data_IF_480677588830
#
_entry.id   IF_480677588830
#
_cell.length_a   1.000
_cell.length_b   1.000
_cell.length_c   1.000
_cell.angle_alpha   90.00
_cell.angle_beta   90.00
_cell.angle_gamma   90.00
#
_symmetry.space_group_name_H-M   'P 1'
#
loop_
_entity.id
_entity.type
_entity.pdbx_description
1 polymer ?
#
# COMPACT_ATOMS: atom_id res chain seq x y z
N UNK A 1 9.79 -0.79 -21.49
CA UNK A 1 9.18 -0.81 -19.89
C UNK A 1 8.43 -1.81 -19.83
N UNK A 2 8.83 -2.84 -18.42
CA UNK A 2 8.13 -4.33 -18.05
C UNK A 2 6.91 -4.31 -18.31
N UNK A 3 5.91 -4.69 -18.60
CA UNK A 3 4.93 -5.05 -18.12
C UNK A 3 4.25 -6.30 -17.70
N UNK A 4 3.08 -5.80 -16.73
CA UNK A 4 2.45 -7.05 -15.66
C UNK A 4 1.90 -8.10 -16.55
N UNK A 5 2.13 -9.07 -16.51
CA UNK A 5 1.42 -10.44 -16.91
C UNK A 5 -0.16 -10.61 -16.93
N UNK A 6 -0.75 -9.69 -17.37
CA UNK A 6 -2.54 -10.24 -16.63
C UNK A 6 -3.40 -11.53 -17.09
N UNK A 7 -4.20 -12.03 -16.51
CA UNK A 7 -4.62 -13.07 -16.99
C UNK A 7 -5.70 -13.11 -18.34
N UNK A 8 -5.66 -12.40 -18.63
CA UNK A 8 -6.08 -11.92 -20.45
C UNK A 8 -5.37 -12.19 -21.47
N UNK A 9 -3.83 -11.95 -20.81
CA UNK A 9 -3.01 -12.50 -22.07
C UNK A 9 -2.08 -13.45 -21.57
N UNK A 10 -3.33 -14.62 -21.06
CA UNK A 10 -2.46 -15.89 -21.04
C UNK A 10 -3.27 -16.78 -22.10
N UNK A 11 -2.88 -17.93 -22.28
CA UNK A 11 -3.56 -18.87 -23.58
C UNK A 11 -4.62 -19.57 -23.27
N UNK A 12 -5.20 -19.39 -22.09
CA UNK A 12 -6.25 -20.40 -21.35
C UNK A 12 -7.23 -19.02 -21.07
N UNK A 13 -7.26 -18.02 -21.63
CA UNK A 13 -8.14 -16.94 -21.22
C UNK A 13 -9.63 -17.39 -21.58
N UNK A 14 -9.88 -18.12 -22.77
CA UNK A 14 -11.13 -18.16 -23.44
C UNK A 14 -11.72 -19.33 -22.36
N UNK A 15 -10.57 -20.08 -21.65
CA UNK A 15 -11.22 -21.49 -20.63
C UNK A 15 -11.53 -20.81 -19.12
N UNK A 16 -10.47 -19.91 -19.28
CA UNK A 16 -11.00 -19.11 -18.10
C UNK A 16 -12.51 -18.00 -18.06
N UNK A 17 -12.55 -17.98 -19.31
CA UNK A 17 -13.88 -16.81 -18.97
C UNK A 17 -14.99 -17.39 -18.99
N UNK A 18 -14.94 -19.21 -19.42
CA UNK A 18 -16.35 -19.65 -19.17
C UNK A 18 -16.44 -20.29 -17.88
N UNK A 19 -15.53 -20.69 -17.21
CA UNK A 19 -15.23 -21.00 -15.72
C UNK A 19 -15.59 -19.57 -14.91
N UNK A 20 -15.17 -18.57 -15.18
CA UNK A 20 -15.64 -17.08 -14.53
C UNK A 20 -17.57 -17.22 -14.98
N UNK A 21 -18.29 -17.23 -16.08
CA UNK A 21 -19.12 -17.06 -16.66
C UNK A 21 -20.27 -17.91 -16.13
N UNK A 22 -19.42 -19.29 -15.61
CA UNK A 22 -20.45 -20.08 -14.56
C UNK A 22 -20.41 -19.48 -13.11
N UNK A 23 -19.40 -18.82 -12.99
CA UNK A 23 -20.07 -18.21 -11.38
C UNK A 23 -20.53 -17.25 -11.15
N UNK A 24 -21.41 -16.63 -12.45
CA UNK A 24 -22.10 -15.45 -12.68
C UNK A 24 -23.58 -15.94 -12.23
N UNK A 25 -23.94 -17.34 -12.76
CA UNK A 25 -24.75 -18.08 -12.26
C UNK A 25 -24.89 -19.38 -10.87
N UNK A 26 -23.73 -19.04 -10.17
CA UNK A 26 -23.50 -20.18 -9.04
C UNK A 26 -24.62 -19.64 -7.82
N UNK A 27 -25.28 -20.12 -7.21
CA UNK A 27 -26.35 -19.84 -6.13
C UNK A 27 -25.77 -20.67 -5.02
N UNK A 28 -25.10 -21.84 -4.74
CA UNK A 28 -24.39 -22.43 -3.80
C UNK A 28 -23.12 -22.40 -3.46
N UNK A 29 -22.95 -22.52 -2.31
CA UNK A 29 -20.84 -22.52 -1.80
C UNK A 29 -20.54 -23.66 -3.00
N UNK A 30 -20.81 -24.78 -2.53
CA UNK A 30 -20.40 -25.93 -2.94
C UNK A 30 -20.08 -25.39 -5.07
N UNK A 31 -21.17 -25.09 -5.49
CA UNK A 31 -20.95 -24.35 -7.11
C UNK A 31 -19.81 -23.39 -7.13
N UNK A 32 -19.49 -22.62 -6.07
CA UNK A 32 -18.58 -21.54 -6.10
C UNK A 32 -17.12 -22.40 -6.20
N UNK A 33 -17.10 -23.49 -5.56
CA UNK A 33 -15.99 -24.06 -4.64
C UNK A 33 -15.34 -24.85 -6.00
N UNK A 34 -16.18 -25.43 -6.45
CA UNK A 34 -16.28 -26.51 -7.93
C UNK A 34 -15.40 -25.13 -8.70
N UNK A 35 -16.25 -24.30 -9.30
CA UNK A 35 -15.45 -23.38 -10.10
C UNK A 35 -14.39 -22.77 -10.11
N UNK A 36 -13.93 -22.51 -8.37
CA UNK A 36 -12.59 -22.26 -8.09
C UNK A 36 -11.72 -22.59 -7.99
N UNK A 37 -11.90 -24.39 -7.84
CA UNK A 37 -11.04 -25.58 -8.02
C UNK A 37 -10.56 -25.90 -9.54
N UNK A 38 -11.62 -25.73 -10.32
CA UNK A 38 -11.34 -26.06 -11.83
C UNK A 38 -10.60 -24.30 -12.22
N UNK A 39 -10.73 -23.48 -11.57
CA UNK A 39 -10.14 -22.01 -12.25
C UNK A 39 -8.55 -22.61 -11.54
N UNK A 40 -8.36 -23.02 -10.40
CA UNK A 40 -6.96 -23.00 -9.95
C UNK A 40 -6.22 -24.04 -10.32
N UNK A 41 -6.87 -25.06 -10.78
CA UNK A 41 -6.19 -26.22 -11.51
C UNK A 41 -5.71 -25.71 -13.47
N UNK A 42 -6.59 -25.09 -13.60
CA UNK A 42 -6.38 -24.46 -15.05
C UNK A 42 -4.99 -23.98 -15.33
N UNK A 43 -4.89 -22.43 -14.39
CA UNK A 43 -4.10 -21.59 -14.09
C UNK A 43 -2.53 -22.48 -13.34
N UNK A 44 -2.63 -23.81 -12.69
CA UNK A 44 -1.54 -24.11 -12.25
C UNK A 44 -0.92 -25.50 -13.63
N UNK A 45 -2.07 -25.94 -14.35
CA UNK A 45 -1.25 -26.64 -15.65
C UNK A 45 -0.59 -25.42 -16.58
N UNK A 46 -1.18 -24.46 -16.69
CA UNK A 46 -0.34 -23.64 -17.96
C UNK A 46 1.11 -23.25 -17.55
N UNK A 47 1.18 -22.53 -15.87
CA UNK A 47 1.94 -22.49 -15.24
C UNK A 47 3.24 -23.51 -15.59
N UNK A 48 2.59 -24.97 -16.00
CA UNK A 48 4.12 -25.94 -15.91
C UNK A 48 4.33 -26.13 -17.13
N UNK A 49 3.24 -26.05 -18.06
CA UNK A 49 4.06 -25.81 -19.79
C UNK A 49 4.90 -24.59 -20.57
N UNK A 50 4.41 -23.55 -19.77
CA UNK A 50 4.84 -21.93 -20.13
C UNK A 50 6.26 -21.71 -19.67
N UNK A 51 6.20 -22.20 -18.37
CA UNK A 51 8.09 -22.34 -17.50
C UNK A 51 8.88 -23.41 -18.02
N UNK A 52 9.23 -22.97 -19.39
CA UNK A 52 10.69 -23.49 -19.53
C UNK A 52 11.66 -21.88 -19.73
N UNK A 53 11.11 -20.83 -18.99
CA UNK A 53 11.87 -20.01 -18.77
C UNK A 53 12.03 -18.94 -17.96
N UNK A 54 11.27 -19.45 -16.97
CA UNK A 54 10.74 -18.75 -15.70
C UNK A 54 10.82 -19.92 -14.80
N UNK A 55 11.45 -20.36 -14.30
CA UNK A 55 11.42 -21.17 -12.77
C UNK A 55 10.36 -21.76 -12.21
N UNK A 56 10.34 -23.18 -12.58
CA UNK A 56 9.05 -24.26 -11.85
C UNK A 56 9.97 -23.90 -10.22
N UNK A 57 9.25 -23.82 -9.53
CA UNK A 57 9.41 -24.18 -7.60
C UNK A 57 9.20 -25.07 -7.80
N UNK A 58 10.61 -26.16 -7.79
CA UNK A 58 10.71 -27.50 -7.54
C UNK A 58 9.58 -27.84 -5.79
N UNK A 59 9.06 -26.88 -5.19
CA UNK A 59 8.72 -27.04 -4.13
C UNK A 59 7.30 -27.16 -3.93
N UNK A 60 6.54 -27.23 -5.25
CA UNK A 60 5.64 -27.22 -5.89
C UNK A 60 4.82 -28.40 -6.16
N UNK A 61 3.48 -29.28 -5.01
CA UNK A 61 2.98 -30.42 -5.59
C UNK A 61 2.35 -30.58 -6.21
N UNK A 62 2.77 -31.77 -7.15
CA UNK A 62 2.22 -31.89 -8.87
C UNK A 62 0.71 -31.99 -8.21
N UNK A 63 0.36 -32.52 -7.47
CA UNK A 63 -1.41 -32.35 -7.11
C UNK A 63 -2.16 -31.56 -6.42
N UNK A 64 -2.98 -31.28 -6.68
CA UNK A 64 -3.64 -29.74 -6.38
C UNK A 64 -4.13 -30.86 -5.19
N UNK A 65 -4.12 -29.64 -3.42
CA UNK A 65 -5.00 -30.60 -2.69
C UNK A 65 -6.88 -30.07 -2.81
N UNK A 66 -7.50 -31.03 -3.01
CA UNK A 66 -9.13 -30.70 -3.11
C UNK A 66 -9.68 -29.68 -2.13
N UNK A 67 -8.98 -29.64 -0.99
CA UNK A 67 -9.26 -28.93 0.02
C UNK A 67 -8.99 -27.67 0.17
N UNK A 68 -8.31 -27.27 -0.58
CA UNK A 68 -7.70 -25.80 -0.65
C UNK A 68 -8.50 -24.27 -0.27
N UNK A 69 -9.76 -24.59 -0.68
CA UNK A 69 -11.06 -23.73 -0.39
C UNK A 69 -11.97 -24.30 0.83
N UNK A 70 -11.82 -25.09 1.18
CA UNK A 70 -12.80 -25.54 1.95
C UNK A 70 -12.93 -24.56 3.28
N UNK A 71 -12.07 -23.67 3.49
CA UNK A 71 -11.97 -22.53 4.66
C UNK A 71 -13.30 -21.35 4.70
N UNK A 72 -13.08 -21.25 2.62
CA UNK A 72 -13.61 -20.17 2.25
C UNK A 72 -15.41 -21.24 2.13
N UNK A 73 -15.21 -22.40 1.90
CA UNK A 73 -16.54 -22.93 1.72
C UNK A 73 -17.21 -23.02 3.15
N UNK A 74 -16.66 -23.27 3.77
CA UNK A 74 -16.73 -22.99 5.39
C UNK A 74 -17.87 -21.77 5.75
N UNK A 75 -16.70 -20.95 5.65
CA UNK A 75 -17.10 -19.32 6.02
C UNK A 75 -18.11 -18.63 5.00
N UNK A 76 -18.17 -19.34 3.75
CA UNK A 76 -19.66 -18.80 2.99
C UNK A 76 -21.00 -19.60 3.55
N UNK A 77 -20.64 -20.56 3.95
CA UNK A 77 -21.37 -21.70 3.93
C UNK A 77 -21.99 -21.27 5.95
N UNK A 78 -21.24 -20.82 6.67
CA UNK A 78 -21.54 -20.16 7.66
C UNK A 78 -22.45 -18.88 7.88
N UNK A 79 -22.37 -17.79 6.88
CA UNK A 79 -23.27 -16.60 6.43
C UNK A 79 -24.65 -16.65 7.11
N UNK A 80 -25.14 -15.63 7.65
CA UNK A 80 -26.73 -15.78 7.38
C UNK A 80 -27.80 -16.12 5.90
N UNK A 81 -28.49 -16.46 6.03
CA UNK A 81 -29.79 -17.18 4.73
C UNK A 81 -29.40 -15.69 3.89
N UNK A 82 -29.80 -14.72 4.93
CA UNK A 82 -29.79 -12.73 3.67
C UNK A 82 -28.70 -12.69 2.83
N UNK A 83 -27.50 -12.96 4.28
CA UNK A 83 -26.36 -12.79 3.62
C UNK A 83 -25.60 -13.79 2.35
N UNK A 84 -25.86 -14.96 2.35
CA UNK A 84 -25.72 -15.98 1.61
C UNK A 84 -26.44 -15.47 0.47
N UNK A 85 -27.66 -15.13 0.36
CA UNK A 85 -28.39 -14.71 -0.71
C UNK A 85 -28.19 -13.73 -1.28
N UNK A 86 -27.33 -12.41 -0.49
CA UNK A 86 -26.56 -11.26 -0.98
C UNK A 86 -25.64 -11.72 -2.01
N UNK A 87 -24.69 -12.49 -1.34
CA UNK A 87 -23.44 -12.85 -1.85
C UNK A 87 -23.65 -13.52 -3.02
N UNK A 88 -24.71 -14.43 -3.30
CA UNK A 88 -24.70 -14.81 -4.50
C UNK A 88 -25.58 -14.50 -5.77
N UNK A 89 -26.63 -13.33 -5.57
CA UNK A 89 -27.33 -12.44 -5.80
C UNK A 89 -26.43 -11.32 -6.44
N UNK A 90 -25.64 -11.15 -5.72
CA UNK A 90 -25.45 -9.61 -6.11
C UNK A 90 -23.68 -9.36 -5.71
N UNK A 91 -22.97 -9.85 -5.05
CA UNK A 91 -21.50 -9.26 -4.63
C UNK A 91 -20.98 -10.28 -5.91
N UNK A 92 -20.99 -11.79 -5.46
CA UNK A 92 -20.51 -12.83 -6.85
C UNK A 92 -20.18 -12.45 -7.58
N UNK A 93 -21.49 -11.68 -8.23
CA UNK A 93 -21.82 -11.43 -9.87
C UNK A 93 -21.29 -10.17 -10.18
N UNK A 94 -20.75 -9.51 -9.19
CA UNK A 94 -20.22 -8.17 -9.56
C UNK A 94 -19.08 -9.05 -10.03
N UNK A 95 -18.18 -9.50 -8.92
CA UNK A 95 -16.89 -9.52 -8.92
C UNK A 95 -16.69 -10.74 -10.04
N UNK A 96 -17.31 -11.60 -10.57
CA UNK A 96 -17.06 -12.57 -11.96
C UNK A 96 -17.18 -11.35 -12.90
N UNK A 97 -18.35 -10.78 -12.65
CA UNK A 97 -18.45 -10.14 -14.50
C UNK A 97 -17.70 -8.48 -14.11
N UNK A 98 -16.95 -8.84 -13.43
CA UNK A 98 -15.42 -7.34 -13.15
C UNK A 98 -14.26 -7.79 -13.71
N UNK A 99 -14.08 -9.55 -13.18
CA UNK A 99 -13.27 -10.30 -13.99
C UNK A 99 -13.03 -10.19 -15.47
N UNK A 100 -14.50 -10.67 -15.87
CA UNK A 100 -14.71 -10.85 -16.91
C UNK A 100 -14.45 -9.95 -18.33
N UNK A 101 -14.40 -8.36 -17.40
CA UNK A 101 -14.40 -7.15 -18.40
C UNK A 101 -12.71 -7.04 -18.37
N UNK A 102 -11.97 -8.12 -17.57
CA UNK A 102 -10.56 -7.36 -17.38
C UNK A 102 -9.72 -6.95 -19.00
N UNK A 103 -10.19 -7.51 -19.90
CA UNK A 103 -9.57 -7.30 -21.30
C UNK A 103 -9.79 -5.61 -21.47
N UNK A 104 -11.15 -5.74 -21.51
CA UNK A 104 -11.72 -4.45 -21.70
C UNK A 104 -11.25 -3.28 -20.98
N UNK A 105 -11.09 -3.45 -19.95
CA UNK A 105 -10.68 -2.57 -18.82
C UNK A 105 -9.36 -2.46 -18.76
N UNK A 106 -8.39 -2.75 -19.42
CA UNK A 106 -6.81 -2.85 -19.76
C UNK A 106 -6.37 -1.70 -20.07
N UNK A 107 -5.68 -1.11 -19.49
CA UNK A 107 -5.15 0.28 -20.16
C UNK A 107 -4.37 -0.19 -21.68
N UNK A 108 -4.78 0.93 -22.84
CA UNK A 108 -4.15 0.85 -24.07
C UNK A 108 -2.35 0.21 -23.47
N UNK A 109 -1.76 1.15 -22.81
CA UNK A 109 -0.34 1.12 -22.55
C UNK A 109 0.05 -0.49 -22.26
N UNK A 110 -1.14 -0.88 -21.47
CA UNK A 110 -0.87 -2.22 -20.35
C UNK A 110 -0.50 -1.73 -19.14
N UNK A 111 -0.39 -2.69 -18.32
CA UNK A 111 -0.06 -2.94 -17.11
C UNK A 111 0.93 -2.68 -16.47
N UNK A 112 1.66 -1.43 -16.06
CA UNK A 112 3.37 -1.73 -15.59
C UNK A 112 4.13 -2.16 -14.18
N UNK A 113 5.28 -2.47 -14.40
CA UNK A 113 5.73 -2.91 -13.35
C UNK A 113 6.15 -1.48 -12.65
N UNK A 114 5.91 -0.83 -11.21
CA UNK A 114 7.07 -0.12 -10.68
C UNK A 114 7.84 -0.37 -10.37
N UNK A 115 9.53 -0.41 -10.85
CA UNK A 115 10.56 -0.89 -10.72
C UNK A 115 11.40 -0.28 -9.49
N UNK A 116 12.34 -0.74 -9.04
CA UNK A 116 13.23 -0.35 -7.91
C UNK A 116 14.01 0.72 -8.67
N UNK A 117 14.54 1.79 -8.12
CA UNK A 117 14.99 3.19 -8.17
C UNK A 117 14.68 3.93 -9.47
N UNK A 118 13.35 3.63 -9.59
CA UNK A 118 12.27 4.58 -10.51
C UNK A 118 11.51 5.12 -10.30
N UNK A 119 11.81 6.26 -10.09
CA UNK A 119 10.18 6.83 -10.19
C UNK A 119 9.46 7.19 -10.68
N UNK A 120 8.40 7.28 -10.32
CA UNK A 120 6.79 6.83 -11.61
C UNK A 120 5.67 7.43 -10.58
N UNK A 121 4.69 7.61 -11.49
CA UNK A 121 3.28 8.08 -11.62
C UNK A 121 2.61 7.46 -12.29
N UNK A 122 1.72 6.68 -11.83
CA UNK A 122 0.67 6.11 -12.66
C UNK A 122 -0.55 6.20 -12.41
N UNK A 123 -1.47 6.32 -13.40
CA UNK A 123 -2.92 6.94 -12.77
C UNK A 123 -3.80 5.35 -13.86
N UNK A 124 -4.43 4.73 -12.67
CA UNK A 124 -5.33 3.67 -13.50
C UNK A 124 -6.88 3.90 -12.55
N UNK A 125 -7.55 3.29 -13.68
CA UNK A 125 -9.10 3.40 -14.00
C UNK A 125 -9.58 2.43 -12.41
N UNK A 126 -10.65 2.76 -11.96
CA UNK A 126 -10.78 2.14 -10.50
C UNK A 126 -11.87 0.69 -11.16
N UNK A 127 -12.87 1.03 -12.11
CA UNK A 127 -12.89 -0.46 -13.21
C UNK A 127 -11.77 -1.37 -13.63
N UNK A 128 -10.54 -0.78 -13.60
CA UNK A 128 -9.90 -1.82 -13.85
C UNK A 128 -8.99 -2.72 -12.68
N UNK A 129 -9.08 -1.76 -11.72
CA UNK A 129 -8.54 -2.26 -10.40
C UNK A 129 -9.02 -3.06 -9.71
N UNK A 130 -10.45 -2.74 -9.54
CA UNK A 130 -11.48 -3.76 -9.55
C UNK A 130 -11.56 -5.44 -10.44
N UNK A 131 -11.39 -4.94 -12.00
CA UNK A 131 -10.70 -6.51 -12.07
C UNK A 131 -9.58 -7.20 -11.63
N UNK A 132 -8.95 -6.28 -11.51
CA UNK A 132 -7.60 -7.44 -10.33
C UNK A 132 -7.94 -7.30 -9.37
N UNK A 133 -8.50 -7.22 -8.35
CA UNK A 133 -8.80 -7.20 -7.24
C UNK A 133 -9.89 -8.48 -7.97
N UNK A 134 -10.87 -8.66 -8.19
CA UNK A 134 -11.53 -10.21 -8.79
C UNK A 134 -10.88 -11.34 -9.21
N UNK A 135 -9.81 -11.23 -10.27
CA UNK A 135 -8.76 -11.88 -9.94
C UNK A 135 -8.06 -12.42 -9.02
N UNK A 136 -7.41 -11.59 -8.30
CA UNK A 136 -7.09 -11.84 -7.33
C UNK A 136 -7.64 -12.87 -6.51
N UNK A 137 -8.99 -12.30 -5.84
CA UNK A 137 -10.16 -13.60 -5.60
C UNK A 137 -9.72 -14.40 -5.49
N UNK A 138 -10.12 -14.66 -7.02
CA UNK A 138 -10.06 -15.86 -8.24
C UNK A 138 -9.22 -16.85 -7.97
N UNK A 139 -7.95 -16.12 -7.51
CA UNK A 139 -6.51 -16.76 -7.35
C UNK A 139 -5.97 -16.99 -9.27
N UNK A 140 -6.41 -16.06 -10.04
CA UNK A 140 -6.25 -16.15 -11.19
C UNK A 140 -4.76 -15.94 -11.82
N UNK A 141 -4.29 -15.23 -10.89
CA UNK A 141 -2.66 -14.21 -11.43
C UNK A 141 -1.67 -15.66 -11.66
N UNK A 142 -0.76 -15.32 -12.57
CA UNK A 142 0.48 -16.37 -12.10
C UNK A 142 0.76 -16.22 -11.08
N UNK A 143 1.28 -17.70 -10.31
CA UNK A 143 1.65 -17.00 -9.07
C UNK A 143 3.27 -16.94 -9.00
N UNK A 144 3.51 -16.39 -7.98
CA UNK A 144 4.67 -15.35 -7.59
C UNK A 144 5.06 -16.08 -6.33
N UNK A 145 6.91 -16.20 -6.26
CA UNK A 145 7.24 -16.46 -4.90
C UNK A 145 8.40 -16.22 -4.69
N UNK A 146 9.06 -16.31 -3.62
CA UNK A 146 10.76 -15.13 -3.38
C UNK A 146 11.41 -15.78 -4.29
N UNK A 147 11.52 -17.25 -4.54
CA UNK A 147 12.70 -17.43 -5.69
C UNK A 147 12.33 -16.88 -6.56
N UNK A 148 11.46 -16.51 -7.46
CA UNK A 148 10.75 -16.63 -8.73
C UNK A 148 10.84 -15.13 -9.06
N UNK A 149 10.24 -14.14 -8.30
CA UNK A 149 10.09 -13.22 -7.98
C UNK A 149 10.55 -12.31 -7.14
N UNK A 150 11.48 -12.32 -5.82
CA UNK A 150 12.15 -11.93 -4.90
C UNK A 150 11.21 -10.68 -4.12
N UNK A 151 11.34 -9.63 -5.40
CA UNK A 151 11.36 -8.14 -5.14
C UNK A 151 9.75 -7.32 -5.26
N UNK A 152 8.85 -9.02 -5.39
CA UNK A 152 7.24 -8.83 -5.63
C UNK A 152 6.36 -9.39 -4.86
N UNK A 153 5.30 -8.96 -5.03
CA UNK A 153 4.25 -10.26 -3.70
C UNK A 153 3.32 -11.52 -4.72
N UNK A 154 2.49 -12.08 -4.01
CA UNK A 154 1.80 -13.08 -5.35
C UNK A 154 0.60 -12.22 -4.12
N UNK A 155 -0.07 -12.14 -5.54
CA UNK A 155 -1.63 -11.78 -5.33
C UNK A 155 -2.81 -12.44 -5.59
N UNK A 156 -2.62 -13.89 -5.68
CA UNK A 156 -3.28 -14.66 -5.08
C UNK A 156 -4.16 -14.82 -3.42
N UNK A 157 -5.29 -15.08 -3.43
CA UNK A 157 -5.88 -14.89 -2.22
C UNK A 157 -6.21 -16.94 -2.03
N UNK A 158 -5.16 -17.57 -2.45
CA UNK A 158 -5.29 -18.94 -2.42
C UNK A 158 -4.99 -19.15 -0.53
N UNK A 159 -3.49 -18.22 -0.48
CA UNK A 159 -3.23 -18.72 0.97
C UNK A 159 -4.17 -17.87 1.87
N UNK A 160 -4.80 -16.57 1.72
CA UNK A 160 -5.55 -15.95 2.50
C UNK A 160 -6.87 -16.57 2.97
N UNK A 161 -7.31 -17.54 2.17
CA UNK A 161 -8.69 -18.21 2.36
C UNK A 161 -8.33 -19.46 3.66
N UNK A 162 -6.88 -20.14 3.89
CA UNK A 162 -6.87 -21.21 4.43
C UNK A 162 -7.14 -20.22 5.91
N UNK A 163 -6.91 -19.30 6.25
CA UNK A 163 -6.84 -18.15 7.79
C UNK A 163 -8.63 -17.76 8.02
N UNK A 164 -9.46 -18.15 6.93
CA UNK A 164 -10.76 -17.82 7.28
C UNK A 164 -11.11 -18.15 8.32
N UNK A 165 -10.97 -19.16 9.93
CA UNK A 165 -11.47 -19.67 10.73
C UNK A 165 -11.24 -18.61 12.02
N UNK A 166 -9.86 -17.54 11.22
CA UNK A 166 -9.98 -16.24 12.28
C UNK A 166 -11.00 -15.53 12.06
N UNK A 167 -11.30 -14.78 13.24
CA UNK A 167 -12.44 -13.53 13.22
C UNK A 167 -12.02 -12.09 12.29
N UNK A 168 -10.84 -11.83 12.96
CA UNK A 168 -9.92 -10.50 11.83
C UNK A 168 -10.08 -10.90 10.08
N UNK A 169 -9.62 -12.22 10.10
CA UNK A 169 -9.68 -12.43 8.56
C UNK A 169 -10.81 -12.17 7.87
N UNK A 170 -11.90 -13.38 8.32
CA UNK A 170 -12.94 -13.03 8.50
C UNK A 170 -13.86 -11.39 7.48
N UNK A 171 -13.71 -10.66 8.81
CA UNK A 171 -13.88 -9.13 9.19
C UNK A 171 -12.63 -8.70 7.79
N UNK A 172 -11.82 -8.66 7.44
CA UNK A 172 -11.39 -8.68 5.99
C UNK A 172 -12.15 -9.12 4.67
N UNK A 173 -12.53 -10.21 4.64
CA UNK A 173 -13.20 -10.54 3.61
C UNK A 173 -14.06 -9.86 3.60
N UNK A 174 -14.83 -9.98 4.53
CA UNK A 174 -16.56 -9.33 4.39
C UNK A 174 -16.18 -7.08 3.84
N UNK A 175 -15.21 -7.09 4.20
CA UNK A 175 -14.76 -5.58 3.86
C UNK A 175 -14.28 -5.53 2.34
N UNK A 176 -13.72 -6.75 1.43
CA UNK A 176 -13.88 -7.08 0.22
C UNK A 176 -15.20 -6.82 -0.20
N UNK A 177 -15.57 -8.19 0.22
CA UNK A 177 -17.42 -8.09 -0.30
C UNK A 177 -18.15 -6.69 -0.38
N UNK A 178 -17.66 -5.54 1.13
CA UNK A 178 -18.65 -4.72 0.59
C UNK A 178 -17.93 -3.31 -0.30
N UNK A 179 -16.35 -3.89 -0.77
CA UNK A 179 -16.01 -2.86 -1.47
C UNK A 179 -16.92 -3.21 -2.62
N UNK A 180 -16.66 -4.81 -3.22
CA UNK A 180 -17.38 -4.83 -4.26
C UNK A 180 -18.96 -4.66 -4.90
N UNK A 181 -19.55 -4.21 -3.52
CA UNK A 181 -21.18 -3.46 -3.62
C UNK A 181 -21.08 -2.18 -4.11
N UNK A 182 -20.22 -1.53 -3.28
CA UNK A 182 -20.23 0.01 -3.15
C UNK A 182 -20.21 0.31 -4.54
N UNK A 183 -19.63 -0.65 -5.64
CA UNK A 183 -19.03 -0.17 -6.49
C UNK A 183 -19.68 -1.18 -8.09
N UNK A 184 -20.68 -1.91 -7.48
CA UNK A 184 -21.44 -2.57 -8.37
C UNK A 184 -22.93 -1.74 -8.21
N UNK A 185 -23.26 -0.90 -7.64
CA UNK A 185 -24.18 0.00 -7.00
C UNK A 185 -24.07 1.61 -8.22
N UNK A 186 -22.41 1.89 -7.75
CA UNK A 186 -21.80 3.33 -8.27
C UNK A 186 -21.26 3.15 -9.79
N UNK A 187 -22.28 2.38 -11.10
CA UNK A 187 -22.07 3.08 -12.29
C UNK A 187 -21.97 4.88 -12.53
N UNK A 188 -21.39 5.01 -11.94
CA UNK A 188 -21.42 6.92 -12.20
C UNK A 188 -20.64 6.98 -13.93
N UNK A 189 -20.71 7.91 -14.87
CA UNK A 189 -19.86 8.08 -15.97
C UNK A 189 -19.21 9.25 -15.82
N UNK A 190 -18.29 9.27 -14.56
CA UNK A 190 -17.07 10.40 -14.37
C UNK A 190 -16.04 9.55 -14.01
N UNK A 191 -14.44 9.60 -14.75
CA UNK A 191 -13.30 8.94 -14.72
C UNK A 191 -13.01 9.07 -13.15
N UNK A 192 -13.07 8.04 -12.72
CA UNK A 192 -12.79 7.86 -11.35
C UNK A 192 -11.15 6.77 -11.27
N UNK A 193 -10.69 7.63 -10.90
CA UNK A 193 -8.90 7.15 -10.64
C UNK A 193 -8.43 7.10 -9.78
N UNK A 194 -7.29 6.47 -9.47
CA UNK A 194 -6.82 5.83 -7.96
C UNK A 194 -4.88 6.15 -9.15
N UNK A 195 -4.38 6.97 -8.08
CA UNK A 195 -3.08 7.30 -8.20
C UNK A 195 -2.14 6.51 -7.79
N UNK A 196 -0.93 5.60 -8.20
CA UNK A 196 0.16 4.95 -7.79
C UNK A 196 1.30 6.09 -7.84
N UNK A 197 2.02 6.99 -7.19
CA UNK A 197 3.32 7.44 -7.15
C UNK A 197 4.67 6.89 -6.40
N UNK A 198 5.43 5.87 -7.41
CA UNK A 198 6.50 5.75 -6.61
C UNK A 198 7.26 6.93 -6.91
N UNK A 199 7.78 7.43 -5.35
CA UNK A 199 8.83 8.45 -5.48
C UNK A 199 10.54 7.50 -4.67
N UNK A 200 11.71 8.34 -5.71
CA UNK A 200 13.05 8.13 -5.53
C UNK A 200 13.47 8.86 -5.14
N UNK A 201 14.38 9.11 -3.79
CA UNK A 201 15.09 10.17 -3.45
C UNK A 201 16.68 9.61 -4.34
N UNK A 202 16.66 10.66 -5.16
CA UNK A 202 18.10 10.25 -6.00
C UNK A 202 19.17 10.67 -4.80
N UNK A 203 20.66 10.22 -5.10
CA UNK A 203 21.99 10.59 -4.32
C UNK A 203 22.50 12.14 -3.99
N UNK A 204 22.06 12.93 -4.94
CA UNK A 204 21.95 14.53 -4.62
C UNK A 204 20.85 14.56 -3.80
N UNK A 205 19.89 14.44 -3.97
CA UNK A 205 18.68 14.58 -2.62
C UNK A 205 18.78 14.03 -0.80
N UNK A 206 19.79 12.79 -1.04
CA UNK A 206 20.10 12.14 -0.13
C UNK A 206 20.80 13.22 1.06
N UNK A 207 20.08 13.35 2.08
CA UNK A 207 20.69 14.33 2.80
C UNK A 207 21.65 13.68 3.93
N UNK A 208 23.17 14.26 4.27
CA UNK A 208 24.01 13.82 5.52
C UNK A 208 23.80 14.03 6.95
N UNK A 209 24.68 13.43 7.32
CA UNK A 209 24.46 13.77 8.87
C UNK A 209 24.81 15.09 9.02
N UNK A 210 25.01 15.65 8.38
CA UNK A 210 26.11 17.40 8.31
C UNK A 210 24.51 18.16 8.06
N UNK A 211 24.24 17.70 7.13
CA UNK A 211 22.83 18.52 6.14
C UNK A 211 22.02 18.47 7.31
N UNK A 212 21.35 17.35 8.09
CA UNK A 212 20.66 17.50 9.33
C UNK A 212 20.97 17.93 10.62
N UNK A 213 22.28 18.11 10.77
CA UNK A 213 22.31 19.08 11.82
C UNK A 213 22.88 20.47 11.29
N UNK A 214 23.22 20.79 10.34
CA UNK A 214 23.23 22.38 9.90
C UNK A 214 21.64 22.78 9.28
N UNK A 215 20.97 22.04 9.64
CA UNK A 215 19.22 22.46 9.74
C UNK A 215 18.64 23.33 10.22
N UNK A 216 18.50 24.53 9.91
CA UNK A 216 18.34 25.96 10.70
C UNK A 216 16.43 25.94 10.77
N UNK A 217 15.83 24.74 9.97
CA UNK A 217 14.06 24.49 10.07
C UNK A 217 13.39 24.80 10.93
N UNK A 218 12.44 25.52 11.15
CA UNK A 218 11.84 25.44 12.56
C UNK A 218 11.12 24.22 12.65
N UNK A 219 10.92 23.69 13.33
CA UNK A 219 9.33 22.61 13.52
C UNK A 219 8.49 22.77 12.91
N UNK A 220 7.64 21.86 12.62
CA UNK A 220 6.00 22.02 11.88
C UNK A 220 5.44 21.74 13.27
N UNK A 221 4.26 22.52 13.24
CA UNK A 221 3.17 22.06 13.95
C UNK A 221 2.88 20.72 14.49
N UNK A 222 2.41 20.28 15.76
CA UNK A 222 2.08 18.99 15.83
C UNK A 222 1.51 19.21 16.60
N UNK A 223 -0.32 18.06 16.20
CA UNK A 223 -0.86 18.23 16.92
C UNK A 223 -1.11 15.83 17.50
N UNK A 224 -0.74 15.91 18.72
CA UNK A 224 -0.77 14.63 19.40
C UNK A 224 -2.32 14.02 19.10
N UNK A 225 -2.69 13.38 18.96
CA UNK A 225 -4.29 12.28 19.44
C UNK A 225 -3.42 11.13 20.31
N UNK A 226 -4.39 11.49 21.78
CA UNK A 226 -4.00 10.13 22.17
C UNK A 226 -5.62 8.60 22.41
N UNK A 227 -6.22 9.35 21.99
CA UNK A 227 -7.97 8.54 20.95
C UNK A 227 -7.38 8.93 19.55
N UNK A 228 -7.86 7.70 19.20
CA UNK A 228 -8.54 7.26 18.00
C UNK A 228 -7.16 6.35 16.91
N UNK A 229 -7.10 6.55 15.64
CA UNK A 229 -6.41 5.83 14.66
C UNK A 229 -6.22 6.25 13.46
N UNK A 230 -5.26 5.83 13.05
CA UNK A 230 -4.52 6.62 11.91
C UNK A 230 -5.55 6.55 10.46
N UNK A 231 -6.44 5.65 10.88
CA UNK A 231 -7.24 4.97 9.60
C UNK A 231 -8.82 6.00 9.60
N UNK A 232 -8.48 7.04 10.72
CA UNK A 232 -9.64 7.85 11.07
C UNK A 232 -9.40 8.78 10.96
N UNK A 233 -8.25 9.23 10.32
CA UNK A 233 -7.75 10.75 10.06
C UNK A 233 -8.14 11.66 9.26
N UNK A 234 -8.36 12.54 9.13
CA UNK A 234 -9.26 13.36 7.80
C UNK A 234 -9.07 13.03 6.56
N UNK A 235 -9.74 13.03 5.29
CA UNK A 235 -9.63 12.70 4.20
C UNK A 235 -8.23 13.85 3.41
N UNK A 236 -8.31 15.12 4.23
CA UNK A 236 -7.41 16.11 3.35
C UNK A 236 -5.76 15.73 4.12
N UNK A 237 -5.84 14.07 4.67
CA UNK A 237 -4.55 14.30 5.44
C UNK A 237 -3.79 12.82 4.60
N UNK A 238 -2.56 13.21 4.48
CA UNK A 238 -2.19 12.18 3.64
C UNK A 238 -1.48 11.02 5.28
N UNK A 239 -2.14 10.06 5.15
CA UNK A 239 -2.28 8.88 6.02
C UNK A 239 -0.92 7.96 6.00
N UNK A 240 -0.26 7.40 6.93
CA UNK A 240 1.12 6.44 6.97
C UNK A 240 0.49 5.61 6.92
N UNK A 241 1.26 4.57 6.34
CA UNK A 241 1.08 3.29 6.34
C UNK A 241 2.38 2.65 6.74
N UNK A 242 2.13 1.93 7.74
CA UNK A 242 3.90 1.59 8.27
C UNK A 242 3.89 0.30 7.39
N UNK A 243 4.50 0.01 6.13
CA UNK A 243 4.34 -1.10 5.29
C UNK A 243 5.85 -1.90 5.59
N UNK A 244 5.52 -3.66 5.17
CA UNK A 244 6.72 -3.81 4.50
C UNK A 244 7.33 -3.36 3.50
N UNK A 245 9.22 -3.42 3.29
CA UNK A 245 9.39 -2.87 2.21
C UNK A 245 8.88 -3.57 1.31
N UNK A 246 8.67 -4.85 0.76
CA UNK A 246 7.55 -5.70 -0.24
C UNK A 246 5.83 -5.50 0.70
N UNK A 247 5.54 -4.04 0.41
CA UNK A 247 4.21 -3.19 0.64
C UNK A 247 3.39 -4.82 0.29
N UNK A 248 2.55 -4.73 1.66
CA UNK A 248 1.38 -5.26 1.77
C UNK A 248 1.60 -7.21 2.69
N UNK A 249 3.13 -7.04 3.37
CA UNK A 249 3.68 -7.91 4.08
C UNK A 249 2.93 -9.33 3.36
N UNK A 250 2.52 -9.61 4.72
CA UNK A 250 1.40 -10.81 4.97
C UNK A 250 0.04 -10.55 4.37
N UNK A 251 -0.46 -9.39 3.76
CA UNK A 251 -1.79 -9.30 3.72
C UNK A 251 -2.77 -10.48 3.30
N UNK A 252 -2.15 -10.85 1.85
CA UNK A 252 -2.60 -12.14 1.90
C UNK A 252 -2.44 -13.42 2.42
N UNK A 253 -1.82 -13.82 3.31
CA UNK A 253 -1.55 -15.02 3.88
C UNK A 253 -2.34 -14.49 5.68
N UNK A 254 -2.00 -14.97 6.82
CA UNK A 254 -2.25 -14.61 8.49
C UNK A 254 -2.47 -13.34 8.43
N UNK A 255 -1.50 -12.53 8.17
CA UNK A 255 -1.35 -11.36 8.90
C UNK A 255 -2.54 -9.88 9.28
N UNK A 256 -1.80 -9.70 10.62
CA UNK A 256 -2.83 -9.00 11.35
C UNK A 256 -2.11 -7.65 11.15
N UNK A 257 -1.60 -7.05 10.91
CA UNK A 257 -0.91 -5.76 11.03
C UNK A 257 -1.50 -4.50 10.65
N UNK A 258 -1.00 -3.28 10.97
CA UNK A 258 -1.63 -2.28 10.51
C UNK A 258 -1.84 -2.02 8.92
N UNK A 259 -1.06 -2.31 8.28
CA UNK A 259 -0.42 -2.54 6.88
C UNK A 259 -1.48 -3.28 6.48
N UNK A 260 -1.71 -4.96 6.78
CA UNK A 260 -2.60 -5.64 6.55
C UNK A 260 -4.16 -5.41 6.81
N UNK A 261 -4.54 -4.57 7.56
CA UNK A 261 -5.97 -4.02 8.12
C UNK A 261 -6.19 -3.08 7.38
N UNK A 262 -5.20 -2.04 6.55
CA UNK A 262 -5.60 -0.76 5.91
C UNK A 262 -5.85 -1.05 4.33
N UNK A 263 -4.67 -2.35 3.90
CA UNK A 263 -4.84 -2.72 2.75
C UNK A 263 -6.18 -3.69 2.82
N UNK A 264 -7.08 -3.92 3.47
CA UNK A 264 -8.47 -4.39 3.56
C UNK A 264 -9.71 -4.06 3.48
N UNK A 265 -9.31 -2.66 3.92
CA UNK A 265 -10.21 -1.33 4.61
C UNK A 265 -10.42 -0.62 3.13
N UNK A 266 -8.77 -0.26 2.74
CA UNK A 266 -9.13 0.13 1.05
C UNK A 266 -8.44 -1.09 0.26
N UNK A 267 -9.40 -1.75 -0.33
CA UNK A 267 -9.15 -2.97 -1.13
C UNK A 267 -8.35 -2.12 -2.38
N UNK A 268 -8.38 -1.33 -2.96
CA UNK A 268 -7.76 -0.90 -3.99
C UNK A 268 -6.34 -1.15 -4.34
N UNK A 269 -5.50 -1.03 -2.34
CA UNK A 269 -4.07 -1.38 -2.71
C UNK A 269 -3.51 -2.74 -2.69
N UNK A 270 -4.66 -3.29 -2.93
CA UNK A 270 -4.30 -4.75 -2.78
C UNK A 270 -3.62 -4.77 -4.65
N UNK A 271 -3.75 -4.13 -5.44
CA UNK A 271 -3.37 -4.36 -6.65
C UNK A 271 -1.94 -3.97 -6.40
N UNK A 272 -1.40 -3.12 -5.74
CA UNK A 272 0.03 -3.05 -5.49
C UNK A 272 1.25 -4.14 -5.25
N UNK A 273 0.48 -5.09 -5.18
CA UNK A 273 0.92 -6.44 -4.78
C UNK A 273 1.45 -7.00 -6.14
N UNK A 274 0.71 -6.58 -7.63
CA UNK A 274 0.52 -6.99 -8.49
C UNK A 274 2.14 -6.50 -9.73
N UNK A 275 2.33 -5.33 -9.26
CA UNK A 275 3.19 -4.09 -9.89
C UNK A 275 4.04 -3.68 -9.15
N UNK A 276 4.18 -3.35 -7.96
CA UNK A 276 4.99 -2.83 -7.33
C UNK A 276 6.19 -3.68 -7.06
N UNK A 277 7.39 -3.29 -7.28
CA UNK A 277 8.87 -3.87 -6.57
C UNK A 277 9.19 -3.39 -5.27
N UNK A 278 9.68 -3.79 -4.32
CA UNK A 278 10.11 -3.92 -2.86
C UNK A 278 10.83 -2.35 -3.02
N UNK A 279 10.12 -1.84 -2.19
CA UNK A 279 10.84 -0.58 -1.31
C UNK A 279 12.53 -0.35 -1.19
N UNK A 280 13.54 0.11 -1.40
CA UNK A 280 14.92 0.33 -1.47
C UNK A 280 14.85 1.52 -0.33
N UNK A 281 15.73 1.75 0.06
CA UNK A 281 15.71 2.93 1.51
C UNK A 281 15.40 4.24 0.97
N UNK A 282 15.47 4.53 -0.46
CA UNK A 282 15.58 5.83 -0.37
C UNK A 282 13.99 6.06 -1.31
N UNK A 283 13.17 5.01 -1.38
CA UNK A 283 12.21 5.02 -1.87
C UNK A 283 10.51 5.03 -0.82
N UNK A 284 9.58 5.42 -1.38
CA UNK A 284 8.55 5.55 -1.10
C UNK A 284 7.06 5.25 -2.25
N UNK A 285 5.79 4.85 -1.37
CA UNK A 285 5.18 4.92 -2.54
C UNK A 285 3.68 5.43 -2.03
N UNK A 286 3.22 6.70 -2.52
CA UNK A 286 1.97 7.04 -2.46
C UNK A 286 0.68 6.53 -3.47
N UNK A 287 -0.04 6.85 -2.28
CA UNK A 287 -1.44 6.44 -3.21
C UNK A 287 -2.64 7.13 -3.35
N UNK A 288 -3.13 8.09 -4.09
CA UNK A 288 -4.34 8.74 -3.44
C UNK A 288 -5.49 8.87 -4.66
N UNK A 289 -6.13 9.08 -4.00
CA UNK A 289 -7.67 8.87 -4.22
C UNK A 289 -8.02 7.23 -4.16
N UNK A 290 -7.98 6.56 -3.02
CA UNK A 290 -7.96 5.36 -3.32
C UNK A 290 -9.80 4.83 -2.23
N UNK A 291 -10.24 4.05 -2.16
CA UNK A 291 -11.54 3.85 -1.61
C UNK A 291 -11.58 2.93 -0.48
N UNK A 292 -11.22 3.73 1.08
CA UNK A 292 -11.58 2.84 1.87
C UNK A 292 -13.50 2.45 2.13
N UNK A 293 -13.69 2.09 2.66
CA UNK A 293 -14.92 1.08 2.40
C UNK A 293 -15.45 0.40 3.88
N UNK A 294 -14.69 0.42 4.74
CA UNK A 294 -14.99 -0.36 6.19
C UNK A 294 -13.58 0.56 7.22
N UNK A 295 -14.70 0.22 8.30
CA UNK A 295 -12.96 0.02 9.63
C UNK A 295 -13.18 -1.40 10.10
N UNK A 296 -12.52 -2.44 10.58
CA UNK A 296 -11.90 -2.90 11.34
C UNK A 296 -11.22 -2.50 12.41
N UNK A 297 -12.15 -3.21 13.61
CA UNK A 297 -12.19 -3.25 15.44
C UNK A 297 -11.92 -4.60 15.93
N UNK A 298 -10.60 -4.89 15.91
CA UNK A 298 -10.18 -5.94 16.36
C UNK A 298 -9.79 -5.87 18.07
N UNK A 299 -10.96 -5.31 19.30
CA UNK A 299 -10.16 -5.43 20.52
C UNK A 299 -10.21 -6.63 21.03
N UNK A 300 -9.29 -7.56 21.88
CA UNK A 300 -9.55 -8.46 22.83
C UNK A 300 -10.46 -9.16 22.04
N UNK A 301 -9.87 -10.40 21.15
CA UNK A 301 -10.17 -11.12 20.76
C UNK A 301 -12.17 -11.34 19.99
N UNK A 302 -12.98 -9.66 20.25
CA UNK A 302 -13.78 -9.66 19.52
C UNK A 302 -13.53 -8.33 18.18
N UNK A 303 -13.91 -9.14 16.74
CA UNK A 303 -13.45 -8.20 15.75
C UNK A 303 -14.44 -7.53 15.12
N UNK A 304 -15.30 -6.23 15.35
CA UNK A 304 -16.32 -5.68 14.41
C UNK A 304 -15.91 -5.02 13.36
N UNK A 305 -16.96 -4.77 12.07
CA UNK A 305 -16.55 -4.53 10.95
C UNK A 305 -17.34 -3.07 11.25
N UNK A 306 -16.94 -2.14 10.58
CA UNK A 306 -18.01 -0.79 10.14
C UNK A 306 -17.95 -1.04 9.20
N UNK A 307 -19.03 -0.86 8.46
CA UNK A 307 -19.30 -0.25 6.68
C UNK A 307 -20.06 0.62 6.65
N UNK A 308 -19.13 1.74 5.68
CA UNK A 308 -19.97 2.55 4.71
C UNK A 308 -20.71 2.76 3.68
N UNK A 309 -21.73 3.56 4.14
CA UNK A 309 -22.70 3.60 2.88
C UNK A 309 -22.49 4.38 1.61
N UNK A 310 -21.06 4.59 1.57
CA UNK A 310 -20.22 5.33 0.58
C UNK A 310 -19.03 5.72 1.12
N UNK A 311 -17.82 4.81 0.01
CA UNK A 311 -16.82 5.30 0.05
C UNK A 311 -16.19 6.04 0.61
N UNK A 312 -15.34 6.44 1.12
CA UNK A 312 -14.26 7.69 1.68
C UNK A 312 -12.52 7.49 0.51
N UNK A 313 -12.49 8.78 0.14
CA UNK A 313 -11.24 8.86 -0.90
C UNK A 313 -9.99 9.17 0.56
N UNK A 314 -9.17 8.49 0.15
CA UNK A 314 -7.99 8.59 1.03
C UNK A 314 -7.10 8.71 0.50
N UNK A 315 -5.82 9.23 1.03
CA UNK A 315 -4.24 9.24 0.05
C UNK A 315 -3.28 8.56 1.48
N UNK A 316 -2.17 7.59 0.66
CA UNK A 316 -1.69 6.96 1.70
C UNK A 316 -0.89 6.90 1.66
N UNK A 317 0.37 6.87 2.25
CA UNK A 317 2.14 6.91 1.97
C UNK A 317 2.46 5.31 2.65
N UNK A 318 2.87 4.46 2.20
CA UNK A 318 3.71 3.44 2.24
C UNK A 318 5.20 3.35 2.56
N UNK A 319 5.24 3.79 3.28
CA UNK A 319 6.65 3.89 4.42
C UNK A 319 7.36 2.32 4.91
N UNK A 320 8.65 1.70 4.79
CA UNK A 320 9.08 0.83 5.61
C UNK A 320 9.97 0.96 6.23
N UNK A 321 9.74 1.27 7.37
CA UNK A 321 10.79 1.48 9.05
C UNK A 321 11.74 -0.02 8.51
N UNK A 322 12.92 0.15 9.21
CA UNK A 322 13.80 -0.73 9.36
C UNK A 322 13.46 -1.54 10.71
N UNK A 323 13.48 -2.97 10.93
CA UNK A 323 13.42 -3.89 12.16
C UNK A 323 14.06 -3.94 13.16
N UNK A 324 14.35 -3.06 13.96
CA UNK A 324 15.51 -2.73 15.33
C UNK A 324 15.13 -3.90 16.10
N UNK A 325 14.05 -4.90 16.36
CA UNK A 325 13.52 -5.67 17.81
C UNK A 325 14.79 -6.41 17.72
N UNK A 326 15.39 -7.37 16.82
CA UNK A 326 16.60 -8.45 17.00
C UNK A 326 17.68 -7.13 18.35
N UNK A 327 17.97 -5.99 17.66
CA UNK A 327 18.99 -5.06 18.43
C UNK A 327 18.45 -3.72 18.41
N UNK A 328 17.82 -3.55 19.76
CA UNK A 328 16.86 -2.29 19.65
C UNK A 328 17.85 -0.80 19.41
N UNK A 329 18.99 -1.29 20.39
CA UNK A 329 20.26 0.09 20.79
C UNK A 329 20.74 0.42 19.11
N UNK A 330 20.72 -0.31 18.22
CA UNK A 330 21.53 -0.27 16.39
C UNK A 330 20.31 0.99 16.19
N UNK A 331 19.45 1.03 16.39
CA UNK A 331 18.37 2.25 15.92
C UNK A 331 19.05 4.04 16.20
N UNK A 332 20.03 4.05 16.85
CA UNK A 332 20.71 5.41 17.35
C UNK A 332 21.78 4.96 16.52
N UNK A 333 22.43 4.16 16.39
CA UNK A 333 23.76 3.96 15.23
C UNK A 333 23.25 5.41 13.96
N UNK A 334 24.60 6.07 14.01
CA UNK A 334 24.32 6.93 12.70
C UNK A 334 23.34 6.58 11.69
N UNK A 335 23.82 5.59 11.09
CA UNK A 335 23.54 5.07 9.34
C UNK A 335 21.78 4.85 9.52
N UNK A 336 21.35 4.22 10.94
CA UNK A 336 20.54 3.94 10.79
C UNK A 336 19.42 4.92 10.78
N UNK A 337 20.05 5.98 11.65
CA UNK A 337 19.13 7.30 12.04
C UNK A 337 18.69 7.97 10.50
N UNK A 338 19.86 7.88 10.05
CA UNK A 338 20.36 9.23 9.01
C UNK A 338 19.43 8.39 7.76
N UNK A 339 19.46 6.64 7.69
CA UNK A 339 18.11 6.11 7.09
C UNK A 339 16.56 6.38 7.04
N UNK A 340 16.42 6.23 8.37
CA UNK A 340 14.92 6.36 8.98
C UNK A 340 14.60 7.91 8.52
N UNK A 341 15.16 9.14 8.67
CA UNK A 341 15.01 10.55 8.65
C UNK A 341 15.08 10.83 6.80
N UNK A 342 15.81 10.41 6.44
CA UNK A 342 16.02 10.72 4.98
C UNK A 342 14.74 9.84 4.23
N UNK A 343 14.52 8.46 4.67
CA UNK A 343 13.50 7.78 4.16
C UNK A 343 12.10 8.50 4.89
N UNK A 344 11.74 9.03 6.55
CA UNK A 344 11.08 9.55 6.41
C UNK A 344 10.67 11.29 5.57
N UNK A 345 11.67 12.21 6.00
CA UNK A 345 11.80 13.16 4.66
C UNK A 345 11.17 13.02 3.22
N UNK A 346 11.69 12.08 2.70
CA UNK A 346 10.68 11.43 1.41
C UNK A 346 9.54 11.25 1.59
N UNK A 347 8.89 10.58 2.24
CA UNK A 347 7.64 10.48 2.18
C UNK A 347 6.57 11.74 3.30
N UNK A 348 7.49 12.48 3.39
CA UNK A 348 6.56 13.45 3.63
C UNK A 348 6.50 14.62 3.34
N UNK A 349 7.36 15.08 2.34
CA UNK A 349 7.48 15.61 1.20
C UNK A 349 6.25 15.24 0.22
N UNK A 350 4.69 16.06 0.73
CA UNK A 350 3.95 16.57 -0.53
C UNK A 350 4.65 17.02 -1.93
N UNK A 351 4.80 16.40 -2.90
CA UNK A 351 5.80 17.47 -4.08
C UNK A 351 4.86 18.20 -4.06
N UNK A 352 5.92 19.09 -3.80
CA UNK A 352 6.24 20.42 -5.15
C UNK A 352 6.43 19.67 -6.32
N UNK A 353 5.97 18.93 -7.24
CA UNK A 353 6.56 18.69 -8.16
C UNK A 353 6.73 20.00 -9.08
N UNK A 354 9.08 20.17 -8.86
CA UNK A 354 9.44 21.26 -9.63
C UNK A 354 9.00 20.39 -11.20
N UNK A 355 8.77 21.51 -12.00
CA UNK A 355 8.54 21.13 -13.67
C UNK A 355 9.85 20.74 -13.59
N UNK A 356 10.16 19.52 -14.43
CA UNK A 356 11.14 20.00 -15.48
C UNK A 356 11.47 20.83 -16.22
N UNK A 357 12.36 21.92 -15.44
CA UNK A 357 11.64 23.04 -16.74
C UNK A 357 12.61 22.42 -18.12
N UNK A 358 11.99 22.31 -19.61
CA UNK A 358 12.10 22.27 -20.68
C UNK A 358 12.83 23.64 -21.28
N UNK A 359 14.28 23.75 -20.80
CA UNK A 359 14.92 25.07 -21.48
C UNK A 359 15.26 25.16 -23.05
N UNK A 360 14.28 26.06 -23.62
CA UNK A 360 14.80 25.68 -25.03
C UNK A 360 16.14 25.95 -25.76
N UNK A 361 16.50 24.76 -26.20
CA UNK A 361 17.56 25.11 -27.32
C UNK A 361 18.11 26.34 -27.90
N UNK A 362 19.15 27.22 -26.91
CA UNK A 362 19.88 28.34 -28.06
C UNK A 362 21.20 27.75 -27.64
N UNK A 363 21.04 27.86 -29.18
CA UNK A 363 23.00 27.63 -30.09
C UNK A 363 23.58 28.53 -29.56
N UNK A 364 24.51 29.17 -28.93
CA UNK A 364 25.56 29.51 -29.21
C UNK A 364 26.49 28.90 -28.43
N UNK A 365 27.90 28.79 -29.40
CA UNK A 365 28.89 28.13 -28.79
C UNK A 365 29.64 29.12 -27.25
N UNK A 366 29.63 28.82 -26.68
CA UNK A 366 31.18 29.38 -25.31
C UNK A 366 31.84 28.03 -24.91
N UNK A 367 32.90 27.92 -25.38
CA UNK A 367 33.50 26.86 -24.13
C UNK A 367 34.16 27.15 -23.16
N UNK A 368 33.52 27.02 -21.86
CA UNK A 368 33.99 26.90 -20.43
C UNK A 368 34.53 25.56 -20.17
N UNK A 369 35.73 26.34 -20.34
CA UNK A 369 36.56 24.92 -19.48
C UNK A 369 36.39 24.19 -18.29
N UNK A 370 36.74 23.10 -18.02
CA UNK A 370 36.80 22.43 -16.58
C UNK A 370 37.81 22.94 -15.60
N UNK A 371 37.40 23.83 -14.54
CA UNK A 371 38.27 23.78 -13.56
C UNK A 371 37.59 23.23 -12.08
N UNK A 372 38.06 22.06 -11.92
CA UNK A 372 38.17 21.35 -11.05
C UNK A 372 39.21 22.65 -9.37
N UNK A 373 37.89 22.91 -8.74
CA UNK A 373 38.78 23.72 -7.16
C UNK A 373 37.53 23.57 -6.31
N UNK A 374 38.02 22.59 -5.05
CA UNK A 374 36.99 22.76 -3.70
C UNK A 374 36.89 23.82 -3.15
N UNK A 375 35.68 23.84 -2.11
CA UNK A 375 35.34 24.32 -0.86
C UNK A 375 34.69 25.23 -1.44
N UNK A 376 33.29 25.62 -0.98
CA UNK A 376 31.98 26.36 -0.28
C UNK A 376 31.34 27.13 -1.34
N UNK A 377 30.64 26.63 -2.49
CA UNK A 377 29.46 27.57 -2.32
C UNK A 377 28.17 26.79 -2.37
N UNK A 378 27.30 27.67 -1.11
CA UNK A 378 26.08 27.13 -0.94
C UNK A 378 25.06 27.25 -1.65
N UNK A 379 24.12 26.81 -2.33
CA UNK A 379 22.89 26.86 -3.30
C UNK A 379 21.93 26.91 -2.51
N UNK A 380 21.35 27.54 -1.82
CA UNK A 380 20.31 27.91 -0.66
C UNK A 380 19.00 28.32 -1.81
N UNK A 381 18.37 27.42 -2.68
CA UNK A 381 17.44 27.42 -3.52
C UNK A 381 16.00 26.38 -2.80
N UNK A 382 15.69 26.18 -1.81
CA UNK A 382 14.20 26.00 -1.33
C UNK A 382 13.12 26.80 -1.99
N UNK A 383 12.30 25.45 -2.58
CA UNK A 383 11.14 26.54 -3.04
C UNK A 383 10.39 26.93 -1.75
N UNK A 384 9.69 28.17 -1.62
CA UNK A 384 8.16 28.03 -0.37
C UNK A 384 7.53 26.53 -0.42
N UNK A 385 7.69 26.17 0.76
CA UNK A 385 6.43 25.15 1.07
C UNK A 385 5.35 25.46 2.33
N UNK A 386 4.15 25.19 1.58
CA UNK A 386 3.25 25.51 2.46
C UNK A 386 3.33 24.80 4.11
N UNK A 387 2.73 25.02 5.16
CA UNK A 387 2.78 24.74 6.06
C UNK A 387 2.60 22.96 6.39
N UNK A 388 3.09 22.43 6.75
CA UNK A 388 2.93 21.04 7.00
C UNK A 388 2.38 20.51 8.35
N UNK A 389 0.87 20.03 8.64
CA UNK A 389 0.75 19.87 9.85
C UNK A 389 1.10 18.56 10.54
N UNK A 390 1.65 18.01 11.00
CA UNK A 390 1.57 16.34 11.56
C UNK A 390 1.11 16.13 12.62
N UNK A 391 -0.28 15.36 12.44
CA UNK A 391 -1.30 14.79 13.30
C UNK A 391 -0.40 13.38 13.43
N UNK A 392 -0.07 13.17 15.14
CA UNK A 392 0.33 12.10 15.47
C UNK A 392 -0.54 11.29 16.37
N UNK A 393 -1.51 9.85 16.15
CA UNK A 393 -1.58 9.18 16.81
C UNK A 393 -0.89 8.15 17.89
N UNK A 394 -1.10 8.60 19.44
CA UNK A 394 -0.10 7.35 20.05
C UNK A 394 -0.60 6.31 20.68
N UNK A 395 0.17 5.22 19.61
CA UNK A 395 -0.37 4.08 20.06
C UNK A 395 1.44 3.67 20.31
N UNK A 396 0.89 2.24 21.31
CA UNK A 396 2.08 1.96 22.03
C UNK A 396 3.26 1.10 20.85
N UNK A 397 3.40 1.08 19.76
CA UNK A 397 3.62 -0.35 18.86
C UNK A 397 4.38 0.22 17.73
N UNK A 398 4.72 1.66 17.62
CA UNK A 398 5.64 1.60 16.58
C UNK A 398 7.33 2.44 16.79
N UNK A 399 7.87 2.54 16.46
CA UNK A 399 9.80 2.69 16.44
C UNK A 399 9.51 4.00 15.84
N UNK A 400 9.49 4.40 14.84
CA UNK A 400 9.22 5.30 14.05
C UNK A 400 8.87 6.47 15.05
N UNK A 401 7.25 6.50 15.65
CA UNK A 401 6.44 6.87 16.73
C UNK A 401 7.58 7.37 17.89
N UNK A 402 8.10 6.47 18.33
CA UNK A 402 9.07 6.98 19.31
C UNK A 402 10.24 7.90 18.75
N UNK A 403 10.75 7.18 17.75
CA UNK A 403 11.77 8.33 16.89
C UNK A 403 11.33 9.75 16.52
N UNK A 404 10.26 10.14 16.22
CA UNK A 404 8.97 11.07 15.73
C UNK A 404 8.49 11.64 16.81
N UNK A 405 8.57 11.10 17.81
CA UNK A 405 8.08 11.60 19.17
C UNK A 405 9.08 12.19 19.97
N UNK A 406 10.47 11.09 19.84
CA UNK A 406 12.07 11.97 20.41
C UNK A 406 11.80 13.15 19.40
N UNK A 407 11.91 13.62 18.39
CA UNK A 407 12.31 14.34 17.54
C UNK A 407 11.56 15.46 17.50
N UNK A 408 10.14 15.36 17.37
CA UNK A 408 9.58 16.55 16.99
C UNK A 408 8.13 16.85 18.68
N UNK A 409 8.85 15.89 19.95
CA UNK A 409 7.92 16.07 21.45
C UNK A 409 8.88 16.65 21.73
N UNK A 410 10.12 15.44 22.35
CA UNK A 410 11.32 15.03 22.96
C UNK A 410 12.46 16.86 22.81
N UNK A 411 12.89 16.19 21.95
CA UNK A 411 13.70 17.77 21.03
C UNK A 411 13.71 19.27 21.03
N UNK A 412 12.09 19.78 21.48
CA UNK A 412 11.71 21.11 21.53
C UNK A 412 11.32 21.33 22.98
N UNK A 413 11.44 20.46 23.74
CA UNK A 413 10.94 20.61 25.59
C UNK A 413 12.20 20.67 25.95
N UNK A 414 13.39 19.69 25.52
CA UNK A 414 15.12 20.16 26.02
C UNK A 414 15.68 21.20 25.59
N UNK A 415 15.16 21.59 23.72
CA UNK A 415 15.49 23.18 23.54
C UNK A 415 15.06 24.39 24.47
N UNK A 416 13.57 24.09 24.52
CA UNK A 416 12.81 24.70 25.77
C UNK A 416 13.47 25.02 27.07
N UNK A 417 13.69 23.69 27.76
CA UNK A 417 14.67 23.28 29.06
C UNK A 417 15.97 24.10 29.15
N UNK A 418 16.54 24.45 28.24
CA UNK A 418 18.07 24.33 27.55
C UNK A 418 17.95 25.53 27.71
N UNK A 419 17.16 26.54 26.80
CA UNK A 419 16.45 27.67 26.67
C UNK A 419 16.04 28.95 27.82
N UNK A 420 15.33 27.67 28.97
CA UNK A 420 14.96 28.29 30.33
C UNK A 420 16.18 28.01 30.92
N UNK A 421 17.16 27.02 30.88
CA UNK A 421 18.43 26.89 32.17
C UNK A 421 19.39 28.21 31.32
N UNK A 422 19.80 28.84 29.68
CA UNK A 422 20.56 29.61 29.59
C UNK A 422 20.09 31.09 29.69
N UNK A 423 19.23 31.36 30.50
CA UNK A 423 19.04 32.49 31.29
C UNK A 423 18.27 33.65 30.87
N UNK A 424 17.26 33.41 30.53
CA UNK A 424 16.45 34.95 30.44
C UNK A 424 15.26 35.47 30.95
N UNK A 425 15.38 36.36 32.14
CA UNK A 425 14.59 36.32 33.11
C UNK A 425 13.29 37.23 32.07
N UNK A 426 12.19 36.52 32.56
CA UNK A 426 11.12 36.77 32.33
C UNK A 426 9.91 37.06 33.48
N UNK A 427 10.29 38.35 34.08
CA UNK A 427 9.39 38.73 35.21
C UNK A 427 7.74 38.40 35.01
N UNK A 428 6.80 38.55 35.76
CA UNK A 428 5.31 38.29 35.57
C UNK A 428 5.26 37.18 34.50
N UNK A 429 4.35 36.32 35.05
CA UNK A 429 2.80 36.21 34.93
C UNK A 429 2.37 35.00 35.96
N UNK A 430 2.13 35.52 37.52
CA UNK A 430 1.23 35.00 38.61
C UNK A 430 -0.55 34.94 38.12
N UNK A 431 -0.84 33.43 37.33
CA UNK A 431 -2.45 33.29 38.17
C UNK A 431 -2.84 32.00 37.90
N UNK A 432 -2.36 31.04 38.69
CA UNK A 432 -4.03 30.74 39.71
C UNK A 432 -4.66 29.47 38.30
N UNK A 433 -4.93 28.19 38.34
CA UNK A 433 -5.71 27.90 39.02
C UNK A 433 -5.75 26.46 39.17
N UNK A 434 -5.88 25.84 40.56
CA UNK A 434 -6.50 24.26 40.81
C UNK A 434 -6.74 23.33 39.68
#
# INVERSE_FOLDING_TARGET
>A
MALVILPCDLPHWYSLQKELTLLLTATTPKQLIDGMLKIHNMCKYVRNRFSTSTGLDPDEPEKTDPTIFHKLENFVTGLSPEEQNHFFNHTLRIMAKRALDLKKQKPPNGFHFSLQQQADKMEYRRSFLASLLSHSFFSTFPKRTVKTHPTLQDVNFTHFFKHLDQPIQRAKLQSFFHYFDLIGESDTDQPDCVSFSRQVMSGKQWLTIEDWLDSCLPLCPITVRNEGRIEEAETQCLRICFSSSRIGGTVLCEGSSQECTEFCTVPELICILASVEALEDNEVLIVKDAYQVTKIVSPREKTYIEKFDKPNKVSICCMDPENYTRLPLSQLEEDNLLRELNKALLGFRQGVIVPQQNTPKSTKSATVQRRLSPIGESFSSTPEQSPINVSIFSSSQSYIMSILHQIFVKLPKQHLADNLLSGRKLHSLTSTCN
#
